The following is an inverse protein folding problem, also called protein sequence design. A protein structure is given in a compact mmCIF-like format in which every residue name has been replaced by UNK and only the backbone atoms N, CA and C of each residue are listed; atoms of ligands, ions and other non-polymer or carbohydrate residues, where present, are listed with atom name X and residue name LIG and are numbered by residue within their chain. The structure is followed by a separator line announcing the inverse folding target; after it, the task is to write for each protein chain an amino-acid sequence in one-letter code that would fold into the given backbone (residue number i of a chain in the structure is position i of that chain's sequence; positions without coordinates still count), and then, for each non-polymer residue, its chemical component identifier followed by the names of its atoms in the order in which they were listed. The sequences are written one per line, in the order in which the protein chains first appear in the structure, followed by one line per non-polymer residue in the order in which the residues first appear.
data_IF_091835418074
#
_entry.id   IF_091835418074
#
_cell.length_a   1.000
_cell.length_b   1.000
_cell.length_c   1.000
_cell.angle_alpha   90.00
_cell.angle_beta   90.00
_cell.angle_gamma   90.00
#
_symmetry.space_group_name_H-M   'P 1'
#
loop_
_entity.id
_entity.type
_entity.pdbx_description
1 polymer ?
#
# COMPACT_ATOMS: atom_id res chain seq x y z
N UNK A 1 -24.89 -23.82 -27.94
CA UNK A 1 -23.40 -23.29 -27.13
C UNK A 1 -23.84 -22.96 -25.42
N UNK A 2 -23.13 -23.41 -24.86
CA UNK A 2 -23.21 -23.37 -23.76
C UNK A 2 -22.37 -22.68 -22.75
N UNK A 3 -22.67 -21.76 -22.11
CA UNK A 3 -21.83 -20.57 -21.21
C UNK A 3 -20.62 -21.95 -21.26
N UNK A 4 -19.18 -21.40 -20.98
CA UNK A 4 -17.95 -22.04 -20.40
C UNK A 4 -18.18 -22.10 -18.95
N UNK A 5 -18.55 -22.74 -18.34
CA UNK A 5 -18.61 -23.40 -17.20
C UNK A 5 -16.94 -22.35 -15.97
N UNK A 6 -17.38 -21.58 -15.52
CA UNK A 6 -16.86 -20.73 -14.34
C UNK A 6 -15.70 -22.04 -13.95
N UNK A 7 -14.81 -21.81 -14.11
CA UNK A 7 -13.76 -22.90 -13.40
C UNK A 7 -14.12 -23.05 -11.98
N UNK A 8 -14.43 -23.77 -11.53
CA UNK A 8 -14.77 -24.14 -9.98
C UNK A 8 -14.22 -23.67 -8.99
N UNK A 9 -13.27 -23.80 -9.21
CA UNK A 9 -11.74 -22.60 -8.49
C UNK A 9 -12.42 -21.17 -8.37
N UNK A 10 -12.37 -20.34 -9.08
CA UNK A 10 -12.45 -18.72 -8.97
C UNK A 10 -14.87 -18.74 -8.02
N UNK A 11 -15.33 -19.49 -8.33
CA UNK A 11 -16.30 -19.48 -7.18
C UNK A 11 -16.13 -20.28 -6.15
N UNK A 12 -15.36 -21.11 -6.07
CA UNK A 12 -14.67 -21.25 -4.74
C UNK A 12 -14.08 -20.06 -3.99
N UNK A 13 -13.26 -19.63 -4.58
CA UNK A 13 -12.48 -18.39 -3.67
C UNK A 13 -13.00 -17.56 -3.53
N UNK A 14 -13.89 -16.88 -4.42
CA UNK A 14 -14.31 -15.26 -4.26
C UNK A 14 -15.55 -15.51 -3.15
N UNK A 15 -16.14 -16.67 -3.23
CA UNK A 15 -17.71 -17.30 -2.45
C UNK A 15 -16.94 -17.53 -0.87
N UNK A 16 -16.03 -18.10 -0.75
CA UNK A 16 -15.09 -18.28 0.99
C UNK A 16 -14.63 -16.22 1.22
N UNK A 17 -14.25 -15.38 0.52
CA UNK A 17 -13.83 -14.18 0.82
C UNK A 17 -15.13 -13.50 1.47
N UNK A 18 -16.45 -13.55 0.23
CA UNK A 18 -17.61 -13.20 0.67
C UNK A 18 -18.40 -13.23 2.00
N UNK A 19 -17.71 -15.05 2.21
CA UNK A 19 -18.80 -15.57 3.94
C UNK A 19 -17.69 -15.01 4.69
N UNK A 20 -16.36 -14.80 4.74
CA UNK A 20 -15.51 -14.61 5.67
C UNK A 20 -16.01 -12.81 5.76
N UNK A 21 -16.21 -11.64 4.55
CA UNK A 21 -16.29 -10.72 4.78
C UNK A 21 -17.66 -10.34 5.81
N UNK A 22 -18.29 -11.01 5.25
CA UNK A 22 -19.94 -11.46 6.41
C UNK A 22 -19.59 -11.83 8.00
N UNK A 23 -18.54 -12.72 7.81
CA UNK A 23 -18.53 -12.78 9.52
C UNK A 23 -17.45 -12.24 10.14
N UNK A 24 -16.68 -11.10 9.74
CA UNK A 24 -15.81 -10.70 10.43
C UNK A 24 -16.76 -9.03 10.44
N UNK A 25 -17.55 -8.81 9.31
CA UNK A 25 -18.75 -7.63 9.35
C UNK A 25 -19.61 -7.72 10.57
N UNK A 26 -19.98 -9.03 10.49
CA UNK A 26 -21.03 -9.60 12.11
C UNK A 26 -20.57 -9.01 13.04
N UNK A 27 -19.27 -9.28 13.26
CA UNK A 27 -18.37 -9.33 14.59
C UNK A 27 -17.95 -7.82 15.11
N UNK A 28 -17.66 -7.22 14.05
CA UNK A 28 -16.76 -6.09 14.18
C UNK A 28 -17.50 -4.75 13.77
N UNK A 29 -18.69 -5.24 12.90
CA UNK A 29 -19.44 -3.65 12.23
C UNK A 29 -19.03 -4.20 10.44
N UNK A 30 -19.58 -3.19 9.70
CA UNK A 30 -19.53 -3.21 7.87
C UNK A 30 -18.77 -2.22 7.83
N UNK A 31 -18.36 -1.45 9.07
CA UNK A 31 -16.80 -0.36 8.53
C UNK A 31 -15.95 -0.30 9.38
N UNK A 32 -15.80 -1.55 9.81
CA UNK A 32 -14.74 -1.80 10.52
C UNK A 32 -12.94 -2.22 9.55
N UNK A 33 -11.99 -1.65 10.15
CA UNK A 33 -10.53 -1.89 9.32
C UNK A 33 -10.88 -3.37 8.79
N UNK A 34 -11.57 -4.65 9.90
CA UNK A 34 -10.94 -5.31 9.54
C UNK A 34 -11.85 -6.10 8.28
N UNK A 35 -13.18 -5.95 7.77
CA UNK A 35 -13.55 -5.66 7.13
C UNK A 35 -12.83 -5.48 5.65
N UNK A 36 -12.14 -4.12 5.89
CA UNK A 36 -11.23 -3.34 4.49
C UNK A 36 -10.39 -4.48 4.28
N UNK A 37 -9.81 -5.02 5.14
CA UNK A 37 -8.46 -5.94 5.29
C UNK A 37 -9.10 -7.34 4.28
N UNK A 38 -9.94 -7.98 4.50
CA UNK A 38 -10.74 -9.28 4.13
C UNK A 38 -11.30 -8.69 2.68
N UNK A 39 -11.79 -7.39 2.07
CA UNK A 39 -11.48 -7.31 0.72
C UNK A 39 -10.01 -6.80 0.05
N UNK A 40 -9.07 -6.58 0.99
CA UNK A 40 -7.90 -6.43 0.34
C UNK A 40 -7.04 -7.68 0.34
N UNK A 41 -7.54 -8.52 1.20
CA UNK A 41 -6.86 -9.94 0.54
C UNK A 41 -7.78 -10.41 -0.88
N UNK A 42 -9.01 -10.18 -0.86
CA UNK A 42 -9.60 -10.68 -1.79
C UNK A 42 -9.50 -10.13 -2.98
N UNK A 43 -9.09 -8.81 -3.21
CA UNK A 43 -8.43 -8.27 -4.00
C UNK A 43 -7.09 -8.85 -4.71
N UNK A 44 -6.11 -9.03 -4.11
CA UNK A 44 -4.91 -10.37 -3.79
C UNK A 44 -5.20 -11.13 -4.45
N UNK A 45 -6.09 -12.11 -4.33
CA UNK A 45 -6.27 -13.50 -4.52
C UNK A 45 -6.61 -13.30 -6.07
N UNK A 46 -7.81 -12.13 -6.34
CA UNK A 46 -8.21 -12.53 -7.37
C UNK A 46 -7.26 -12.16 -8.70
N UNK A 47 -6.26 -10.68 -8.14
CA UNK A 47 -4.84 -10.13 -9.22
C UNK A 47 -4.06 -11.84 -9.20
N UNK A 48 -3.78 -12.25 -7.99
CA UNK A 48 -3.17 -13.34 -8.37
C UNK A 48 -3.63 -14.93 -9.38
N UNK A 49 -5.01 -14.72 -9.58
CA UNK A 49 -5.50 -15.63 -10.34
C UNK A 49 -5.67 -15.02 -11.66
N UNK A 50 -5.83 -14.08 -11.98
CA UNK A 50 -5.63 -12.80 -13.47
C UNK A 50 -4.18 -12.91 -14.22
N UNK A 51 -3.02 -13.51 -13.35
CA UNK A 51 -1.67 -13.61 -13.84
C UNK A 51 -1.45 -14.56 -14.95
N UNK A 52 -2.92 -15.20 -14.62
CA UNK A 52 -2.86 -16.49 -15.41
C UNK A 52 -4.03 -16.89 -16.33
N UNK A 53 -4.85 -16.34 -15.80
CA UNK A 53 -6.31 -15.56 -16.55
C UNK A 53 -6.84 -14.39 -16.63
N UNK A 54 -5.77 -13.48 -17.41
CA UNK A 54 -5.93 -12.35 -17.66
C UNK A 54 -7.27 -11.71 -18.32
N UNK A 55 -7.58 -12.51 -18.79
CA UNK A 55 -9.08 -11.70 -19.52
C UNK A 55 -10.19 -13.13 -19.14
N UNK A 56 -10.19 -13.04 -17.55
CA UNK A 56 -11.27 -13.84 -16.95
C UNK A 56 -12.50 -12.52 -16.35
N UNK A 57 -13.72 -12.91 -17.30
CA UNK A 57 -14.62 -11.18 -16.99
C UNK A 57 -15.11 -11.35 -15.72
N UNK A 58 -15.77 -12.44 -15.18
CA UNK A 58 -15.47 -12.63 -13.36
C UNK A 58 -14.85 -11.84 -12.70
N UNK A 59 -13.46 -12.57 -12.94
CA UNK A 59 -12.62 -11.88 -11.95
C UNK A 59 -12.37 -10.49 -11.95
N UNK A 60 -12.11 -10.14 -13.29
CA UNK A 60 -12.06 -8.82 -13.69
C UNK A 60 -13.26 -7.99 -13.24
N UNK A 61 -14.71 -8.35 -13.31
CA UNK A 61 -15.33 -7.26 -12.68
C UNK A 61 -15.48 -7.39 -11.23
N UNK A 62 -15.58 -8.48 -10.35
CA UNK A 62 -14.98 -8.66 -8.98
C UNK A 62 -13.79 -7.05 -8.59
N UNK A 63 -12.70 -7.49 -9.28
CA UNK A 63 -11.63 -6.45 -8.86
C UNK A 63 -12.08 -5.19 -9.00
N UNK A 64 -12.59 -4.84 -9.92
CA UNK A 64 -13.39 -3.53 -9.74
C UNK A 64 -14.68 -3.12 -8.82
N UNK A 65 -15.12 -3.69 -8.71
CA UNK A 65 -15.96 -3.86 -7.74
C UNK A 65 -15.37 -3.73 -5.82
N UNK A 66 -14.18 -4.47 -5.67
CA UNK A 66 -13.45 -4.47 -4.78
C UNK A 66 -12.95 -3.01 -4.82
N UNK A 67 -12.32 -2.01 -5.79
CA UNK A 67 -11.70 -1.42 -5.51
C UNK A 67 -12.57 -0.22 -5.52
N UNK A 68 -13.76 0.03 -5.96
CA UNK A 68 -14.49 0.90 -5.69
C UNK A 68 -14.58 0.65 -4.07
N UNK A 69 -15.10 -0.51 -3.39
CA UNK A 69 -15.53 -0.90 -2.02
C UNK A 69 -14.58 -0.67 -1.20
N UNK A 70 -12.78 -1.03 -1.38
CA UNK A 70 -11.97 -0.53 -0.46
C UNK A 70 -11.86 1.35 -0.85
N UNK A 71 -11.53 1.95 -1.80
CA UNK A 71 -11.18 2.89 -1.78
C UNK A 71 -12.27 3.72 -1.51
N UNK A 72 -13.49 3.47 -1.19
CA UNK A 72 -14.22 4.17 -0.18
C UNK A 72 -14.33 3.94 1.06
N UNK A 73 -14.13 2.74 1.36
CA UNK A 73 -13.63 2.66 3.55
C UNK A 73 -13.01 3.17 3.82
N UNK A 74 -11.57 3.38 2.67
CA UNK A 74 -10.51 4.08 3.33
C UNK A 74 -10.79 5.78 3.09
N UNK A 75 -11.49 6.20 2.01
CA UNK A 75 -11.95 7.75 2.26
C UNK A 75 -13.29 8.17 3.65
N UNK A 76 -13.57 6.73 4.22
CA UNK A 76 -14.52 6.85 5.08
C UNK A 76 -13.99 6.72 6.55
N UNK A 77 -12.64 6.37 6.67
CA UNK A 77 -11.38 5.86 7.99
C UNK A 77 -10.24 6.88 7.96
N UNK A 78 -10.67 8.12 7.63
CA UNK A 78 -9.74 9.28 8.20
C UNK A 78 -9.48 9.46 9.51
N UNK A 79 -8.55 9.40 10.03
CA UNK A 79 -7.84 9.41 11.69
C UNK A 79 -8.21 10.71 11.76
N UNK A 80 -9.05 11.29 12.52
CA UNK A 80 -8.87 12.59 13.30
C UNK A 80 -7.91 12.69 14.56
N UNK A 81 -6.55 12.82 13.74
CA UNK A 81 -5.47 13.37 14.82
C UNK A 81 -5.20 15.09 15.30
N UNK A 82 -5.52 15.05 16.91
CA UNK A 82 -5.45 16.21 17.18
C UNK A 82 -4.04 16.65 17.38
N UNK A 83 -3.78 17.64 17.25
CA UNK A 83 -1.96 18.03 17.19
C UNK A 83 -1.24 18.84 16.35
N UNK A 84 -0.36 19.16 16.00
CA UNK A 84 0.26 19.58 15.33
C UNK A 84 1.00 18.48 14.50
N UNK A 85 1.40 17.97 13.49
CA UNK A 85 1.64 16.95 12.58
C UNK A 85 3.42 17.01 12.33
N UNK A 86 4.28 16.30 12.53
CA UNK A 86 5.71 16.32 12.50
C UNK A 86 5.37 15.90 10.73
N UNK A 87 5.08 16.75 10.04
CA UNK A 87 4.97 16.50 8.26
C UNK A 87 4.37 17.48 8.14
N UNK A 88 4.61 18.16 6.50
CA UNK A 88 3.91 19.16 5.92
C UNK A 88 3.94 19.10 4.65
N UNK A 89 3.21 19.32 3.87
CA UNK A 89 2.89 19.59 2.48
C UNK A 89 3.40 20.51 1.83
N UNK A 90 4.81 19.99 0.94
CA UNK A 90 5.73 21.33 0.70
C UNK A 90 4.95 21.72 -0.80
N UNK A 91 4.18 20.95 -1.89
CA UNK A 91 4.24 20.88 -3.12
C UNK A 91 2.58 19.92 -3.44
N UNK A 92 1.83 20.27 -4.38
CA UNK A 92 0.50 19.39 -4.55
C UNK A 92 0.67 18.75 -5.79
N UNK A 93 1.33 19.43 -6.72
CA UNK A 93 1.44 18.53 -7.70
C UNK A 93 2.68 18.85 -8.89
N UNK A 94 3.71 17.70 -8.79
CA UNK A 94 3.49 16.25 -8.32
C UNK A 94 3.64 16.74 -6.64
N UNK A 95 3.19 15.87 -5.71
CA UNK A 95 3.13 15.79 -4.46
C UNK A 95 4.37 15.56 -3.86
N UNK A 96 4.67 16.59 -3.00
CA UNK A 96 5.91 16.72 -2.43
C UNK A 96 5.87 16.99 -0.46
N UNK A 97 6.38 16.27 0.22
CA UNK A 97 5.80 16.52 1.38
C UNK A 97 6.96 15.88 2.16
N UNK A 98 7.69 16.79 3.51
CA UNK A 98 8.96 16.77 4.40
C UNK A 98 7.92 16.26 5.45
N UNK A 99 9.31 15.69 6.15
CA UNK A 99 9.05 15.15 7.74
C UNK A 99 9.86 16.30 8.43
N UNK A 100 9.65 16.32 9.64
CA UNK A 100 9.89 16.99 10.67
C UNK A 100 11.62 16.34 11.20
N UNK A 101 12.75 17.26 10.99
CA UNK A 101 13.96 16.69 11.30
C UNK A 101 14.10 16.75 12.81
N UNK A 102 14.12 17.35 13.73
CA UNK A 102 14.02 17.18 14.80
C UNK A 102 13.08 15.98 15.42
N UNK A 103 12.01 15.87 14.87
CA UNK A 103 10.89 14.49 15.47
C UNK A 103 11.72 13.30 14.98
N UNK A 104 12.39 13.38 13.89
CA UNK A 104 12.56 12.52 13.39
C UNK A 104 14.44 11.61 14.39
N UNK A 105 15.05 12.85 14.59
CA UNK A 105 16.21 12.63 15.57
C UNK A 105 15.73 12.09 16.74
N UNK A 106 15.20 12.61 17.34
CA UNK A 106 15.04 12.29 18.39
C UNK A 106 13.72 10.31 18.58
N UNK A 107 13.46 9.95 17.75
CA UNK A 107 12.83 9.18 17.51
C UNK A 107 13.05 7.63 17.11
N UNK A 108 13.83 7.76 15.50
CA UNK A 108 14.14 7.11 14.52
C UNK A 108 15.75 7.08 14.42
N UNK A 109 16.50 8.06 14.77
CA UNK A 109 17.98 8.68 13.83
C UNK A 109 18.57 7.11 14.09
N UNK A 110 18.42 6.81 15.94
CA UNK A 110 19.72 5.56 15.97
C UNK A 110 19.63 4.16 15.55
N UNK A 111 18.47 4.12 14.73
CA UNK A 111 18.20 2.77 14.29
C UNK A 111 18.24 2.63 12.92
N UNK A 112 18.38 4.02 11.85
CA UNK A 112 18.17 4.07 10.88
C UNK A 112 19.26 3.32 10.03
N UNK A 113 20.71 3.25 10.21
CA UNK A 113 21.76 2.43 9.51
C UNK A 113 21.39 0.98 9.42
N UNK A 114 20.59 0.36 10.54
CA UNK A 114 20.27 -1.10 10.33
C UNK A 114 19.07 -0.62 9.15
N UNK A 115 18.35 0.06 9.51
CA UNK A 115 16.76 -0.14 8.59
C UNK A 115 17.01 0.01 7.04
N UNK A 116 18.53 0.76 6.94
CA UNK A 116 18.52 1.38 5.77
C UNK A 116 19.31 0.20 4.99
N UNK A 117 20.13 -0.39 5.59
CA UNK A 117 20.54 -1.84 4.88
C UNK A 117 19.82 -3.10 4.49
N UNK A 118 18.35 -2.91 4.92
CA UNK A 118 17.51 -3.82 4.85
C UNK A 118 16.46 -2.96 3.32
N UNK A 119 16.79 -1.98 2.97
CA UNK A 119 16.09 -1.17 1.85
C UNK A 119 16.88 -1.51 0.57
N UNK A 120 15.77 -1.69 -0.34
CA UNK A 120 15.85 -1.85 -1.43
C UNK A 120 15.51 -0.46 -2.29
N UNK A 121 16.57 -0.08 -3.26
CA UNK A 121 16.51 0.67 -4.23
C UNK A 121 17.12 0.96 -5.50
N UNK A 122 17.01 1.85 -6.31
CA UNK A 122 17.49 1.62 -7.77
C UNK A 122 16.81 0.75 -7.92
N UNK A 123 18.30 0.54 -9.04
CA UNK A 123 18.67 -1.10 -9.95
C UNK A 123 18.25 -2.45 -9.28
N UNK A 124 18.06 -2.30 -7.67
CA UNK A 124 17.84 -3.68 -7.18
C UNK A 124 15.93 -3.57 -7.09
N UNK A 125 15.57 -2.49 -7.78
CA UNK A 125 13.70 -2.47 -7.02
C UNK A 125 13.24 -3.15 -8.89
N UNK A 126 14.06 -3.00 -9.99
CA UNK A 126 13.72 -3.45 -11.13
C UNK A 126 13.72 -5.13 -10.94
N UNK A 127 14.68 -5.43 -10.05
CA UNK A 127 14.38 -7.22 -10.15
C UNK A 127 14.08 -7.42 -8.66
N UNK A 128 12.77 -7.15 -7.72
CA UNK A 128 12.74 -7.09 -5.97
C UNK A 128 12.60 -8.51 -5.89
N UNK A 129 12.29 -9.58 -7.04
CA UNK A 129 12.31 -11.04 -5.88
C UNK A 129 13.23 -11.52 -5.74
N UNK A 130 14.44 -10.96 -6.23
CA UNK A 130 15.61 -11.61 -5.68
C UNK A 130 16.18 -11.41 -4.04
N UNK A 131 14.93 -10.26 -3.31
CA UNK A 131 15.18 -9.39 -2.55
C UNK A 131 14.01 -9.74 -1.42
N UNK A 132 12.71 -9.55 -2.15
CA UNK A 132 11.33 -9.96 -1.44
C UNK A 132 11.01 -10.95 -2.03
N UNK A 133 9.38 -11.13 -1.34
CA UNK A 133 8.83 -12.47 -1.68
C UNK A 133 7.45 -11.82 -2.48
N UNK A 134 6.84 -12.46 -3.71
CA UNK A 134 5.54 -12.04 -4.10
C UNK A 134 4.70 -12.08 -2.97
N UNK A 135 3.63 -11.53 -3.52
CA UNK A 135 2.15 -11.70 -2.58
C UNK A 135 2.61 -11.35 -1.40
N UNK A 136 3.52 -10.31 -0.70
CA UNK A 136 3.86 -10.21 0.72
C UNK A 136 3.39 -8.61 0.36
N UNK A 137 3.42 -7.74 1.74
CA UNK A 137 3.41 -6.41 2.20
C UNK A 137 4.64 -5.87 2.60
N UNK A 138 4.88 -5.06 1.37
CA UNK A 138 5.91 -3.96 1.88
C UNK A 138 5.75 -2.74 2.32
N UNK A 139 6.88 -2.27 2.94
CA UNK A 139 6.54 -0.79 3.67
C UNK A 139 7.21 -0.04 2.00
N UNK A 140 7.01 1.56 1.60
CA UNK A 140 7.73 1.67 0.63
C UNK A 140 7.62 3.43 0.73
N UNK A 141 8.29 4.17 -0.08
CA UNK A 141 8.14 5.30 -0.23
C UNK A 141 8.92 5.83 -1.57
N UNK A 142 8.49 6.84 -2.18
CA UNK A 142 8.72 7.54 -3.49
C UNK A 142 9.25 8.51 -2.99
N UNK A 143 10.38 8.68 -3.56
CA UNK A 143 11.72 9.95 -3.03
C UNK A 143 11.00 11.44 -3.60
N UNK A 144 11.67 12.14 -3.93
CA UNK A 144 11.23 13.26 -4.21
C UNK A 144 12.26 13.55 -5.47
N UNK A 145 12.72 12.90 -5.76
CA UNK A 145 13.53 12.40 -6.69
C UNK A 145 13.03 11.06 -7.82
N UNK A 146 11.90 11.06 -7.31
CA UNK A 146 11.22 9.90 -8.14
C UNK A 146 11.67 8.12 -8.29
N UNK A 147 12.53 8.17 -7.01
CA UNK A 147 13.20 7.10 -6.67
C UNK A 147 12.26 6.11 -6.17
N UNK A 148 12.06 4.88 -6.42
CA UNK A 148 11.53 3.66 -5.54
C UNK A 148 12.39 3.35 -4.43
N UNK A 149 11.92 3.33 -3.05
CA UNK A 149 12.21 2.42 -2.08
C UNK A 149 11.21 1.25 -1.26
N UNK A 150 11.62 0.33 -0.98
CA UNK A 150 10.94 -0.69 -0.58
C UNK A 150 11.46 -1.38 0.87
N UNK A 151 11.11 -0.71 1.72
CA UNK A 151 11.95 -1.23 3.41
C UNK A 151 11.68 -3.49 3.26
N UNK A 152 13.05 -4.39 2.66
CA UNK A 152 12.87 -5.81 2.82
C UNK A 152 12.08 -6.83 3.46
N UNK A 153 11.94 -6.11 4.28
CA UNK A 153 11.26 -6.58 5.55
C UNK A 153 9.61 -6.91 5.07
N UNK A 154 9.33 -8.00 5.59
CA UNK A 154 7.44 -8.21 5.18
C UNK A 154 6.85 -7.19 6.40
N UNK A 155 5.32 -7.19 6.36
CA UNK A 155 4.57 -7.26 7.29
C UNK A 155 3.19 -7.98 7.05
N UNK A 156 3.00 -8.83 7.78
CA UNK A 156 2.47 -9.90 8.14
C UNK A 156 0.84 -9.14 8.79
N UNK A 157 -0.25 -9.66 7.76
CA UNK A 157 -1.86 -8.55 7.26
C UNK A 157 -2.25 -8.66 8.81
N UNK A 158 -2.26 -9.59 10.10
CA UNK A 158 -2.04 -9.44 11.25
C UNK A 158 -2.12 -8.10 12.07
N UNK A 159 -0.53 -8.05 12.02
CA UNK A 159 0.11 -6.57 12.39
C UNK A 159 -0.58 -5.07 12.20
N UNK A 160 -0.84 -5.54 10.47
CA UNK A 160 -1.57 -4.31 10.24
C UNK A 160 -2.83 -4.12 10.82
N UNK A 161 -3.61 -4.85 11.04
CA UNK A 161 -4.79 -5.73 11.36
C UNK A 161 -5.30 -4.93 12.63
N UNK A 162 -4.24 -5.05 13.79
CA UNK A 162 -3.99 -4.73 15.18
C UNK A 162 -3.47 -4.19 15.64
N UNK A 163 -2.28 -3.93 15.06
CA UNK A 163 -1.59 -2.30 15.55
C UNK A 163 -0.54 -2.78 16.66
N UNK A 164 -1.03 -4.55 17.11
CA UNK A 164 0.09 -4.52 18.32
C UNK A 164 1.40 -4.94 18.15
N UNK A 165 1.47 -5.11 16.93
CA UNK A 165 3.23 -5.65 16.96
C UNK A 165 3.66 -4.95 15.58
N UNK A 166 3.80 -3.48 15.42
CA UNK A 166 4.71 -3.20 14.50
C UNK A 166 6.05 -3.53 14.55
N UNK A 167 6.48 -3.89 13.41
CA UNK A 167 7.86 -4.57 13.12
C UNK A 167 9.08 -3.45 13.43
N UNK A 168 9.89 -4.06 14.96
CA UNK A 168 10.67 -3.31 15.57
C UNK A 168 12.01 -3.85 14.81
N UNK A 169 12.98 -2.60 14.94
CA UNK A 169 14.61 -2.81 14.88
C UNK A 169 15.02 -2.37 16.02
N UNK A 170 15.44 -2.99 17.00
CA UNK A 170 16.40 -2.64 18.56
C UNK A 170 15.09 -2.02 19.10
N UNK A 171 13.98 -2.74 19.65
CA UNK A 171 12.86 -1.95 20.13
C UNK A 171 12.37 -0.62 19.33
N UNK A 172 12.59 -0.30 18.62
CA UNK A 172 12.35 1.10 17.71
C UNK A 172 11.28 0.39 16.75
N UNK A 173 9.59 1.12 16.62
CA UNK A 173 8.62 0.71 14.99
C UNK A 173 9.37 0.99 14.42
N UNK A 174 9.42 0.52 13.07
CA UNK A 174 9.68 1.18 11.86
C UNK A 174 8.71 1.75 10.99
N UNK A 175 9.38 2.72 10.26
CA UNK A 175 8.47 3.84 9.78
C UNK A 175 8.77 4.42 8.55
N UNK A 176 7.71 5.14 8.08
CA UNK A 176 8.29 5.37 6.74
C UNK A 176 9.61 6.36 6.25
N UNK A 177 9.79 7.37 7.28
CA UNK A 177 10.72 8.23 7.01
C UNK A 177 12.02 7.77 7.40
N UNK A 178 12.26 6.60 7.70
CA UNK A 178 13.28 5.95 7.88
C UNK A 178 14.13 5.07 6.97
N UNK A 179 13.17 5.06 5.90
CA UNK A 179 13.57 5.00 4.35
C UNK A 179 14.34 6.15 3.74
N UNK A 180 14.12 7.54 4.26
CA UNK A 180 15.00 8.46 3.03
C UNK A 180 15.15 9.11 4.45
N UNK A 181 16.30 9.01 4.87
CA UNK A 181 16.76 9.27 6.43
C UNK A 181 17.56 10.61 6.20
N UNK A 182 18.01 11.20 5.19
CA UNK A 182 18.82 12.13 4.55
C UNK A 182 17.83 13.35 4.41
N UNK A 183 16.81 13.27 3.28
CA UNK A 183 16.25 14.32 3.03
C UNK A 183 14.56 14.36 4.00
N UNK A 184 14.28 13.48 4.24
CA UNK A 184 13.06 13.37 5.15
C UNK A 184 11.78 13.97 4.01
N UNK A 185 11.79 13.84 2.65
CA UNK A 185 10.86 14.27 1.83
C UNK A 185 10.58 12.78 0.81
N UNK A 186 9.09 13.06 0.62
CA UNK A 186 8.54 11.94 -0.35
C UNK A 186 7.61 12.25 -1.16
N UNK A 187 7.58 11.84 -2.45
CA UNK A 187 6.15 12.50 -3.17
C UNK A 187 5.02 11.08 -3.20
N UNK A 188 5.00 10.19 -2.01
CA UNK A 188 4.23 9.22 -1.72
C UNK A 188 4.88 8.20 -0.52
N UNK A 189 4.03 7.52 0.05
CA UNK A 189 4.38 6.68 1.10
C UNK A 189 3.18 6.01 1.78
N UNK A 190 3.70 4.49 1.72
CA UNK A 190 2.83 3.54 2.24
C UNK A 190 2.92 2.16 2.19
N UNK A 191 2.11 1.00 1.95
CA UNK A 191 2.53 -0.30 1.85
C UNK A 191 2.09 -0.79 -0.04
N UNK A 192 2.51 -1.69 -0.50
CA UNK A 192 2.88 -2.37 -1.59
C UNK A 192 2.74 -3.70 -1.68
N UNK A 193 2.06 -4.45 -2.44
CA UNK A 193 2.38 -6.22 -2.64
C UNK A 193 2.29 -5.95 -3.99
N UNK A 194 3.75 -6.86 -4.31
CA UNK A 194 3.64 -6.78 -5.71
C UNK A 194 3.63 -8.72 -5.89
N UNK A 195 3.14 -8.54 -7.37
CA UNK A 195 2.53 -9.81 -8.01
C UNK A 195 3.43 -10.57 -8.79
N UNK A 196 3.44 -11.72 -9.12
CA UNK A 196 4.39 -12.02 -10.52
C UNK A 196 5.00 -13.50 -9.62
N UNK A 197 5.88 -13.99 -10.91
CA UNK A 197 6.67 -15.26 -10.24
C UNK A 197 8.03 -14.42 -11.05
N UNK A 198 8.65 -14.61 -12.11
CA UNK A 198 9.90 -14.52 -12.24
C UNK A 198 9.76 -12.39 -12.37
N UNK A 199 8.93 -11.54 -12.69
CA UNK A 199 9.13 -10.28 -12.72
C UNK A 199 7.94 -9.84 -12.12
N UNK A 200 7.93 -8.51 -11.89
CA UNK A 200 6.44 -8.09 -11.39
C UNK A 200 5.82 -7.79 -12.50
N UNK A 201 4.24 -8.49 -11.95
CA UNK A 201 3.16 -7.97 -13.16
C UNK A 201 2.02 -7.51 -12.89
N UNK A 202 1.96 -7.45 -11.79
CA UNK A 202 0.89 -6.14 -10.96
C UNK A 202 1.14 -5.67 -10.21
N UNK A 203 0.62 -4.55 -9.17
CA UNK A 203 1.14 -3.96 -8.38
C UNK A 203 -0.51 -3.52 -7.40
N UNK A 204 -0.99 -3.81 -6.32
CA UNK A 204 -1.37 -3.30 -5.47
C UNK A 204 -0.94 -2.57 -4.10
N UNK A 205 -0.90 -0.77 -4.27
CA UNK A 205 -0.74 -0.35 -3.24
C UNK A 205 -1.35 0.39 -2.87
N UNK A 206 -1.22 1.02 -1.40
CA UNK A 206 -2.05 2.10 -0.62
C UNK A 206 -1.21 3.33 -0.57
N UNK A 207 -1.40 4.36 -0.22
CA UNK A 207 -0.87 5.15 0.13
C UNK A 207 -1.05 5.75 1.87
N UNK A 208 -0.98 4.79 2.29
CA UNK A 208 -1.48 5.05 4.30
C UNK A 208 -0.37 4.86 4.99
N UNK A 209 0.57 6.34 4.96
CA UNK A 209 1.78 6.40 5.59
C UNK A 209 0.69 7.37 6.71
N UNK A 210 0.75 7.19 7.75
CA UNK A 210 0.58 8.28 9.07
C UNK A 210 1.59 9.08 9.46
N UNK A 211 2.89 8.94 9.19
CA UNK A 211 3.84 9.98 8.97
C UNK A 211 3.43 10.65 8.11
N UNK A 212 3.94 10.59 6.59
CA UNK A 212 3.81 11.38 5.33
C UNK A 212 2.68 12.08 5.56
N UNK A 213 1.38 11.41 5.39
CA UNK A 213 -0.16 11.81 4.88
C UNK A 213 -0.26 11.95 3.59
N UNK A 214 0.20 10.91 2.65
CA UNK A 214 0.49 11.42 1.28
C UNK A 214 -0.92 11.99 0.62
N UNK A 215 -1.16 13.26 -0.06
CA UNK A 215 -2.65 13.41 -0.52
C UNK A 215 -3.13 12.46 -1.83
N UNK A 216 -3.75 12.70 -1.96
CA UNK A 216 -4.53 11.86 -3.25
C UNK A 216 -3.71 11.79 -4.42
N UNK A 217 -3.10 12.56 -4.86
CA UNK A 217 -2.30 13.10 -5.86
C UNK A 217 -0.91 12.30 -6.29
N UNK A 218 -0.97 11.75 -4.35
CA UNK A 218 0.20 10.98 -4.82
C UNK A 218 -0.02 9.59 -5.36
N UNK A 219 -1.07 8.92 -5.90
CA UNK A 219 -1.48 7.78 -6.24
C UNK A 219 -0.74 8.16 -8.18
N UNK A 220 -1.31 9.09 -8.25
CA UNK A 220 -0.46 9.60 -10.18
C UNK A 220 1.19 8.87 -10.24
N UNK A 221 1.80 9.67 -9.16
CA UNK A 221 3.27 9.27 -8.69
C UNK A 221 3.51 7.65 -8.49
N UNK A 222 2.78 7.13 -8.09
CA UNK A 222 2.88 5.72 -7.47
C UNK A 222 2.72 4.70 -8.59
N UNK A 223 1.82 5.16 -9.60
CA UNK A 223 1.94 4.94 -11.39
C UNK A 223 2.58 4.63 -12.15
N UNK A 224 3.26 6.45 -12.16
CA UNK A 224 4.23 6.59 -12.74
C UNK A 224 5.70 5.39 -12.89
N UNK A 225 5.74 5.52 -11.36
CA UNK A 225 6.81 4.97 -10.79
C UNK A 225 7.06 3.45 -11.43
N UNK A 226 5.48 2.90 -11.17
CA UNK A 226 5.84 1.45 -11.56
C UNK A 226 5.59 1.04 -12.93
N UNK A 227 4.94 2.06 -13.72
CA UNK A 227 5.35 2.08 -15.12
C UNK A 227 6.73 2.13 -15.92
N UNK A 228 7.28 2.90 -14.84
CA UNK A 228 8.77 3.46 -15.35
C UNK A 228 9.54 2.02 -15.02
N UNK A 229 9.47 1.77 -14.01
CA UNK A 229 10.31 0.52 -13.08
C UNK A 229 10.25 -0.65 -13.35
N UNK A 230 8.87 -1.02 -14.01
CA UNK A 230 8.46 -2.72 -14.27
C UNK A 230 7.62 -3.04 -15.76
N UNK A 231 7.34 -1.70 -16.27
CA UNK A 231 6.55 -1.64 -17.97
C UNK A 231 5.16 -2.38 -17.64
N UNK A 232 4.97 -1.86 -16.70
CA UNK A 232 3.16 -2.32 -16.48
C UNK A 232 1.67 -1.12 -16.61
N UNK A 233 0.95 -1.52 -17.46
CA UNK A 233 -0.41 -0.74 -17.71
C UNK A 233 -1.10 -0.53 -16.38
N UNK A 234 -2.10 0.64 -16.88
CA UNK A 234 -2.41 1.49 -14.93
C UNK A 234 -3.67 0.37 -14.99
N UNK A 235 -4.10 -0.80 -16.30
CA UNK A 235 -4.73 -2.06 -15.73
C UNK A 235 -4.14 -3.12 -14.43
N UNK A 236 -3.38 -2.91 -14.08
CA UNK A 236 -2.19 -4.26 -13.52
C UNK A 236 -1.68 -2.90 -12.51
N UNK A 237 -2.08 -1.70 -12.07
CA UNK A 237 -1.75 -1.27 -10.81
C UNK A 237 -3.06 -0.85 -10.10
N UNK A 238 -3.30 -0.88 -8.83
CA UNK A 238 -4.02 -0.80 -8.33
C UNK A 238 -3.39 0.24 -7.09
N UNK A 239 -3.99 1.56 -6.99
CA UNK A 239 -3.29 2.56 -6.11
C UNK A 239 -4.65 2.63 -5.27
N UNK A 240 -4.78 2.50 -3.41
CA UNK A 240 -5.81 3.59 -2.83
C UNK A 240 -5.24 4.42 -1.78
N UNK A 241 -6.08 5.42 -1.49
CA UNK A 241 -5.42 6.61 -1.09
C UNK A 241 -6.16 6.98 -0.12
N UNK A 242 -6.10 7.22 1.34
CA UNK A 242 -6.44 7.46 2.55
C UNK A 242 -7.20 9.03 3.28
N UNK A 243 -6.02 9.86 2.82
CA UNK A 243 -6.28 11.24 2.76
C UNK A 243 -7.00 12.10 2.11
N UNK A 244 -8.40 12.57 2.17
CA UNK A 244 -8.99 13.60 0.98
C UNK A 244 -8.41 15.03 1.28
N UNK A 245 -8.53 15.56 0.25
CA UNK A 245 -8.23 17.31 0.14
C UNK A 245 -8.75 17.40 0.85
N UNK A 246 -10.00 17.60 1.96
CA UNK A 246 -9.84 18.64 2.98
C UNK A 246 -9.44 18.16 4.32
N UNK A 247 -8.88 17.32 4.66
CA UNK A 247 -8.02 17.26 6.13
C UNK A 247 -6.92 18.33 6.29
N UNK A 248 -6.99 19.49 6.01
CA UNK A 248 -6.10 20.52 6.37
C UNK A 248 -5.78 21.62 5.61
N UNK A 249 -5.59 22.52 5.45
CA UNK A 249 -5.98 23.96 5.63
C UNK A 249 -6.35 24.58 4.95
N UNK A 250 -7.30 26.03 5.90
CA UNK A 250 -7.94 27.32 5.73
C UNK A 250 -8.04 27.58 7.01
N UNK A 251 -6.68 27.73 7.47
CA UNK A 251 -6.80 28.96 8.65
C UNK A 251 -5.30 29.47 8.55
N UNK A 252 -5.63 30.99 8.16
CA UNK A 252 -4.80 32.07 8.15
C UNK A 252 -4.06 32.32 9.50
#
# INVERSE_FOLDING_TARGET
MSAPAVPTEVASVLRRYSELAGQVSEKYGPGSQAVVFVHYEELLAARSMLLTRREDATLLSRVDTLRTLIQRMYSASVPQVPGQMPSRLLRRDPPLIEYDRGHFEQRYAKVCDVVGADVIAGQRCRDPFGAIRPRTSYMFVVTDEAELRIWGRPFDLPDLMFGRNRATVRDVPVAHPMLVPERLRVSAAGEMVLLGSAKVEMVVANTKSGHFRPPPESAAVVRDVCREMWDLDDADIDVFTLFSHDSGQERH
#
